data_IF_062743224045
#
_entry.id   IF_062743224045
#
_cell.length_a   1.000
_cell.length_b   1.000
_cell.length_c   1.000
_cell.angle_alpha   90.00
_cell.angle_beta   90.00
_cell.angle_gamma   90.00
#
_symmetry.space_group_name_H-M   'P 1'
#
loop_
_entity.id
_entity.type
_entity.pdbx_description
1 polymer ?
#
# COMPACT_ATOMS: atom_id res chain seq x y z
N UNK A 1 2.14 -5.15 27.71
CA UNK A 1 0.84 -5.92 27.56
C UNK A 1 1.20 -6.90 26.82
N UNK A 2 1.02 -8.22 27.69
CA UNK A 2 1.56 -9.73 26.74
C UNK A 2 -0.13 -9.61 25.50
N UNK A 3 0.34 -9.52 24.77
CA UNK A 3 -1.25 -10.12 23.64
C UNK A 3 -1.13 -11.43 23.52
N UNK A 4 -2.16 -12.50 23.72
CA UNK A 4 -1.91 -14.08 23.49
C UNK A 4 -1.99 -14.10 22.22
N UNK A 5 -2.33 -12.92 20.95
CA UNK A 5 -2.26 -13.31 20.18
C UNK A 5 -0.77 -13.84 19.48
N UNK A 6 -0.58 -14.97 18.51
CA UNK A 6 0.64 -15.77 17.99
C UNK A 6 0.51 -14.77 16.77
N UNK A 7 1.26 -13.81 16.43
CA UNK A 7 1.32 -12.59 15.14
C UNK A 7 2.14 -13.82 14.60
N UNK A 8 2.53 -13.79 13.29
CA UNK A 8 3.34 -14.53 12.54
C UNK A 8 4.48 -13.91 12.24
N UNK A 9 5.47 -14.74 12.39
CA UNK A 9 7.20 -14.80 12.40
C UNK A 9 7.46 -13.35 11.31
N UNK A 10 8.97 -12.70 11.46
CA UNK A 10 8.81 -10.87 11.32
C UNK A 10 9.28 -11.57 9.86
N UNK A 11 9.16 -12.24 9.02
CA UNK A 11 9.36 -12.35 7.92
C UNK A 11 7.99 -11.30 6.93
N UNK A 12 8.72 -11.22 5.96
CA UNK A 12 8.24 -10.20 4.86
C UNK A 12 7.27 -11.03 4.03
N UNK A 13 5.97 -10.36 3.87
CA UNK A 13 5.41 -11.77 2.91
C UNK A 13 5.79 -10.84 1.11
N UNK A 14 6.34 -11.02 0.75
CA UNK A 14 6.28 -11.10 -0.95
C UNK A 14 5.40 -10.94 -1.84
N UNK A 15 4.00 -11.58 -1.52
CA UNK A 15 2.54 -11.38 -1.77
C UNK A 15 2.58 -10.11 -1.83
N UNK A 16 2.35 -9.66 -0.43
CA UNK A 16 1.67 -8.45 -0.49
C UNK A 16 2.74 -7.33 -1.22
N UNK A 17 3.73 -7.49 -1.13
CA UNK A 17 4.84 -5.97 -2.07
C UNK A 17 4.10 -6.51 -3.35
N UNK A 18 4.15 -7.80 -3.93
CA UNK A 18 4.13 -8.27 -5.44
C UNK A 18 2.67 -7.87 -5.36
N UNK A 19 1.81 -7.84 -4.99
CA UNK A 19 -0.01 -7.35 -5.49
C UNK A 19 -0.01 -5.40 -5.30
N UNK A 20 0.58 -4.98 -4.28
CA UNK A 20 0.84 -3.64 -4.11
C UNK A 20 1.59 -3.28 -5.11
N UNK A 21 2.38 -3.88 -5.84
CA UNK A 21 3.11 -3.44 -7.04
C UNK A 21 2.36 -3.56 -8.52
N UNK A 22 1.62 -4.56 -8.08
CA UNK A 22 0.40 -4.92 -9.25
C UNK A 22 -0.47 -3.94 -9.15
N UNK A 23 -0.95 -3.81 -8.41
CA UNK A 23 -1.81 -2.27 -8.21
C UNK A 23 -1.21 -1.15 -8.54
N UNK A 24 -0.40 -0.62 -8.23
CA UNK A 24 0.41 0.81 -8.58
C UNK A 24 0.25 1.15 -9.74
N UNK A 25 0.57 0.04 -10.80
CA UNK A 25 0.83 -0.36 -12.32
C UNK A 25 -0.35 -0.12 -12.84
N UNK A 26 -1.44 -0.97 -12.31
CA UNK A 26 -2.57 -1.25 -12.68
C UNK A 26 -2.96 -0.05 -12.38
N UNK A 27 -3.21 0.81 -11.87
CA UNK A 27 -3.75 2.00 -11.46
C UNK A 27 -2.98 3.01 -12.50
N UNK A 28 -1.88 3.51 -12.34
CA UNK A 28 -1.12 4.28 -13.46
C UNK A 28 -1.62 3.93 -14.75
N UNK A 29 -1.77 2.30 -15.42
CA UNK A 29 -2.05 2.43 -16.85
C UNK A 29 -3.87 2.90 -16.81
N UNK A 30 -4.86 2.19 -15.79
CA UNK A 30 -6.37 2.69 -15.73
C UNK A 30 -6.50 4.25 -15.44
N UNK A 31 -5.22 5.46 -14.94
CA UNK A 31 -5.51 6.59 -15.20
C UNK A 31 -5.47 7.68 -16.06
N UNK A 32 -4.75 7.33 -17.52
CA UNK A 32 -4.17 7.87 -18.68
C UNK A 32 -5.25 7.53 -19.41
N UNK A 33 -6.66 8.92 -19.62
CA UNK A 33 -7.82 8.75 -20.14
C UNK A 33 -7.82 8.87 -21.29
N UNK A 34 -8.76 8.19 -22.06
CA UNK A 34 -8.93 7.47 -23.55
C UNK A 34 -7.72 6.88 -24.17
N UNK A 35 -7.40 5.73 -23.33
CA UNK A 35 -6.40 4.66 -23.76
C UNK A 35 -7.06 3.64 -23.65
N UNK A 36 -6.04 2.73 -24.66
CA UNK A 36 -6.16 1.41 -24.47
C UNK A 36 -5.60 0.68 -23.67
N UNK A 37 -5.07 1.18 -22.93
CA UNK A 37 -3.71 0.69 -21.50
C UNK A 37 -4.84 0.75 -20.22
N UNK A 38 -6.07 1.13 -20.08
CA UNK A 38 -6.91 0.18 -19.23
C UNK A 38 -7.05 -0.93 -19.51
N UNK A 39 -7.07 -1.50 -20.74
CA UNK A 39 -7.15 -3.02 -20.76
C UNK A 39 -6.45 -3.87 -19.94
N UNK A 40 -4.64 -3.05 -19.68
CA UNK A 40 -3.65 -3.75 -19.14
C UNK A 40 -4.29 -3.78 -17.70
N UNK A 41 -5.32 -3.14 -17.52
CA UNK A 41 -5.65 -3.29 -15.73
C UNK A 41 -6.35 -3.85 -15.81
N UNK A 42 -6.84 -4.84 -14.36
CA UNK A 42 -7.69 -5.76 -13.86
C UNK A 42 -9.18 -5.28 -13.57
N UNK A 43 -9.25 -3.89 -13.45
CA UNK A 43 -10.54 -2.69 -14.11
C UNK A 43 -11.63 -3.34 -14.72
N UNK A 44 -11.21 -3.78 -15.61
CA UNK A 44 -12.46 -4.33 -16.57
C UNK A 44 -12.71 -5.53 -16.69
N UNK A 45 -11.83 -6.40 -15.83
CA UNK A 45 -11.94 -7.75 -15.60
C UNK A 45 -13.15 -8.47 -14.29
N UNK A 46 -13.83 -7.33 -13.84
CA UNK A 46 -14.43 -7.87 -12.45
C UNK A 46 -14.70 -6.20 -11.82
N UNK A 47 -14.80 -6.45 -11.00
CA UNK A 47 -16.38 -5.63 -9.86
C UNK A 47 -14.79 -4.44 -9.23
N UNK A 48 -14.02 -5.25 -8.72
CA UNK A 48 -13.22 -4.46 -7.80
C UNK A 48 -11.45 -4.14 -8.44
N UNK A 49 -10.82 -3.57 -8.34
CA UNK A 49 -9.92 -2.29 -8.72
C UNK A 49 -8.80 -2.36 -7.57
N UNK A 50 -7.24 -2.27 -8.48
CA UNK A 50 -6.32 -1.95 -7.79
C UNK A 50 -6.50 -1.47 -6.17
N UNK A 51 -7.31 0.20 -6.38
CA UNK A 51 -7.43 0.77 -4.92
C UNK A 51 -8.73 -0.10 -3.86
N UNK A 52 -9.40 -0.98 -4.56
CA UNK A 52 -9.57 -2.23 -3.35
C UNK A 52 -8.58 -2.65 -3.02
N UNK A 53 -7.74 -3.15 -3.64
CA UNK A 53 -6.57 -4.45 -2.97
C UNK A 53 -5.87 -3.54 -2.17
N UNK A 54 -5.51 -2.25 -2.96
CA UNK A 54 -4.56 -1.63 -1.99
C UNK A 54 -4.79 -1.26 -0.61
N UNK A 55 -5.83 -0.59 -0.43
CA UNK A 55 -6.94 -0.58 0.80
C UNK A 55 -6.74 -1.45 1.74
N UNK A 56 -7.24 -2.66 1.17
CA UNK A 56 -7.24 -3.83 2.36
C UNK A 56 -5.60 -4.31 2.46
N UNK A 57 -5.09 -4.65 1.38
CA UNK A 57 -3.24 -4.74 2.01
C UNK A 57 -2.99 -3.77 3.17
N UNK A 58 -3.36 -2.36 2.95
CA UNK A 58 -3.05 -1.75 3.62
C UNK A 58 -3.51 -1.93 5.47
N UNK A 59 -4.53 -2.02 5.47
CA UNK A 59 -5.37 -2.25 6.74
C UNK A 59 -4.61 -4.06 7.03
N UNK A 60 -4.16 -4.76 6.05
CA UNK A 60 -3.64 -6.24 6.65
C UNK A 60 -2.06 -5.88 7.25
N UNK A 61 -1.45 -5.24 6.55
CA UNK A 61 -0.01 -4.74 7.15
C UNK A 61 0.15 -4.16 8.03
N UNK A 62 -0.91 -2.94 7.93
CA UNK A 62 -0.90 -1.85 9.14
C UNK A 62 -1.47 -2.80 10.77
N UNK A 63 -2.01 -3.45 10.55
CA UNK A 63 -2.39 -3.99 11.64
C UNK A 63 -1.16 -5.41 12.49
N UNK A 64 -0.25 -5.42 11.45
CA UNK A 64 0.68 -6.70 11.99
C UNK A 64 1.93 -5.97 12.35
N UNK A 65 2.16 -4.45 11.45
CA UNK A 65 3.02 -3.50 11.79
C UNK A 65 2.97 -3.06 13.21
N UNK A 66 1.86 -2.39 13.22
CA UNK A 66 1.25 -1.36 14.33
C UNK A 66 1.10 -1.78 15.88
N UNK A 67 0.63 -3.16 15.60
CA UNK A 67 0.52 -4.69 16.64
C UNK A 67 1.97 -4.81 17.26
N UNK A 68 2.91 -5.17 16.80
CA UNK A 68 4.36 -5.20 17.40
C UNK A 68 5.11 -3.71 17.66
N UNK A 69 4.35 -2.92 17.35
CA UNK A 69 5.12 -1.27 17.42
C UNK A 69 4.45 -1.28 18.96
N UNK A 70 2.81 -1.33 19.30
CA UNK A 70 2.05 -1.17 20.33
C UNK A 70 2.22 -2.30 21.57
N UNK A 71 3.40 -3.24 21.09
CA UNK A 71 3.53 -3.90 22.49
C UNK A 71 4.56 -3.46 23.06
N UNK A 72 5.31 -2.34 22.34
CA UNK A 72 6.30 -1.72 23.56
C UNK A 72 6.25 -0.43 24.40
N UNK A 73 4.39 -0.12 24.04
CA UNK A 73 4.29 1.15 24.39
C UNK A 73 3.06 1.89 23.42
N UNK A 74 1.31 1.68 23.95
CA UNK A 74 0.74 2.26 23.02
C UNK A 74 0.82 3.85 22.69
N UNK A 75 1.47 4.46 23.69
CA UNK A 75 2.04 5.99 22.95
C UNK A 75 3.16 5.98 22.45
N UNK A 76 4.09 4.79 22.06
CA UNK A 76 4.81 4.48 21.26
C UNK A 76 4.72 4.24 19.70
N UNK A 77 3.60 3.05 19.91
CA UNK A 77 2.72 2.88 18.51
C UNK A 77 2.17 3.93 18.19
N UNK A 78 1.54 4.63 18.97
CA UNK A 78 0.69 5.49 18.02
C UNK A 78 1.10 6.58 17.23
N UNK A 79 2.51 7.16 18.21
CA UNK A 79 3.15 8.37 17.81
C UNK A 79 3.64 8.07 16.24
N UNK A 80 4.45 6.66 15.83
CA UNK A 80 4.98 6.05 14.84
C UNK A 80 3.60 6.07 13.78
N UNK A 81 2.44 5.50 14.03
CA UNK A 81 1.33 5.53 13.04
C UNK A 81 1.22 6.98 12.68
N UNK A 82 0.85 7.69 13.80
CA UNK A 82 0.53 9.47 13.33
C UNK A 82 1.94 9.97 12.61
N UNK A 83 3.26 9.39 12.50
CA UNK A 83 4.80 9.77 11.80
C UNK A 83 3.83 9.15 10.39
N UNK A 84 3.46 8.35 10.12
CA UNK A 84 2.95 7.22 8.86
C UNK A 84 1.69 8.67 8.09
N UNK A 85 0.69 9.03 9.23
CA UNK A 85 -0.05 9.75 8.75
C UNK A 85 0.48 10.88 8.25
N UNK A 86 1.31 11.63 8.80
CA UNK A 86 2.00 12.95 8.34
C UNK A 86 2.49 12.82 7.01
N UNK A 87 3.67 11.63 6.64
CA UNK A 87 4.40 11.31 5.61
C UNK A 87 3.11 11.26 4.36
N UNK A 88 1.98 10.41 4.31
CA UNK A 88 1.10 10.01 3.22
C UNK A 88 0.72 11.94 3.50
N UNK A 89 0.24 12.47 4.22
CA UNK A 89 -0.55 14.14 4.11
C UNK A 89 0.98 15.10 3.22
N UNK A 90 1.98 14.51 3.77
CA UNK A 90 2.76 15.60 3.01
C UNK A 90 2.98 15.59 1.59
N UNK A 91 3.17 14.04 1.65
CA UNK A 91 3.28 13.41 -0.22
C UNK A 91 1.76 13.69 -1.00
N UNK A 92 0.79 13.82 -0.13
CA UNK A 92 -0.67 13.97 -0.61
C UNK A 92 -0.27 15.62 -1.51
N UNK A 93 -0.28 16.47 -0.03
CA UNK A 93 0.32 18.06 -0.22
C UNK A 93 0.96 18.69 -1.33
N UNK A 94 2.26 17.87 -1.23
CA UNK A 94 3.13 17.86 -2.42
C UNK A 94 2.87 17.72 -3.53
N UNK A 95 2.23 16.21 -3.73
CA UNK A 95 1.20 16.08 -5.19
C UNK A 95 0.71 16.64 -5.42
N UNK A 96 -0.63 17.49 -4.67
CA UNK A 96 -1.22 18.50 -5.10
C UNK A 96 -0.93 19.01 -5.66
N UNK A 97 0.21 20.00 -5.46
CA UNK A 97 0.58 21.35 -5.83
C UNK A 97 1.47 21.19 -6.93
N UNK A 98 2.23 20.38 -6.98
CA UNK A 98 3.15 20.20 -7.74
C UNK A 98 1.78 19.89 -9.29
N UNK A 99 0.88 19.01 -9.00
CA UNK A 99 -0.10 18.65 -10.14
C UNK A 99 -0.61 19.65 -10.67
N UNK A 100 -1.02 20.59 -9.81
CA UNK A 100 -1.83 22.02 -9.97
C UNK A 100 -0.71 22.74 -10.63
N UNK A 101 0.10 22.67 -10.38
CA UNK A 101 1.29 23.70 -10.88
C UNK A 101 1.23 23.05 -12.88
N UNK A 102 1.63 22.24 -12.69
CA UNK A 102 1.66 21.38 -14.04
C UNK A 102 0.37 21.28 -14.47
N UNK A 103 -0.48 21.05 -14.55
CA UNK A 103 -2.08 21.34 -15.32
C UNK A 103 -2.17 22.97 -15.77
N UNK A 104 -1.78 23.80 -14.90
CA UNK A 104 -1.85 25.15 -15.33
C UNK A 104 -0.91 25.60 -16.49
N UNK A 105 0.32 25.30 -16.07
CA UNK A 105 1.71 25.56 -17.04
C UNK A 105 1.19 24.72 -18.55
N UNK A 106 0.93 23.69 -18.17
CA UNK A 106 0.76 22.93 -19.67
C UNK A 106 -0.13 23.55 -20.36
N UNK A 107 -1.60 23.97 -19.73
CA UNK A 107 -2.95 24.38 -20.11
C UNK A 107 -2.53 26.00 -20.77
N UNK A 108 -1.98 26.83 -20.33
CA UNK A 108 -1.39 27.75 -20.67
C UNK A 108 -0.63 27.60 -22.11
N UNK A 109 0.64 26.84 -21.33
CA UNK A 109 1.78 27.25 -22.62
C UNK A 109 0.95 26.35 -24.05
N UNK A 110 0.17 25.31 -24.19
CA UNK A 110 0.24 24.69 -25.02
C UNK A 110 -1.90 24.89 -25.77
N UNK A 111 -2.04 26.51 -25.41
CA UNK A 111 -3.64 26.91 -25.76
C UNK A 111 -5.00 25.47 -25.34
N UNK A 112 -4.81 24.77 -24.56
CA UNK A 112 -5.13 23.88 -23.90
C UNK A 112 -6.20 23.92 -22.82
N UNK A 113 -7.59 24.72 -22.64
CA UNK A 113 -8.02 25.32 -21.20
C UNK A 113 -8.82 23.81 -21.25
N UNK A 114 -9.31 23.02 -21.83
CA UNK A 114 -10.07 21.64 -21.80
C UNK A 114 -9.20 20.92 -20.50
N UNK A 115 -7.90 20.86 -20.45
CA UNK A 115 -7.33 20.13 -19.42
C UNK A 115 -7.71 20.60 -18.18
N UNK A 116 -8.01 21.93 -17.81
CA UNK A 116 -8.21 22.22 -16.20
C UNK A 116 -9.56 21.78 -16.14
N UNK A 117 -10.35 21.63 -16.73
CA UNK A 117 -11.59 21.12 -16.36
C UNK A 117 -11.83 19.36 -16.44
N UNK A 118 -11.03 19.14 -17.43
CA UNK A 118 -10.86 17.17 -17.45
C UNK A 118 -10.18 16.28 -15.85
N UNK A 119 -9.03 17.40 -15.97
CA UNK A 119 -8.48 17.11 -14.39
C UNK A 119 -8.96 17.82 -13.15
N UNK A 120 -9.81 18.38 -13.12
CA UNK A 120 -10.98 18.89 -12.19
C UNK A 120 -10.07 19.87 -11.63
N UNK A 121 -9.02 20.88 -12.20
CA UNK A 121 -8.20 22.36 -11.67
C UNK A 121 -8.78 23.05 -11.83
N UNK A 122 -10.12 23.62 -12.60
CA UNK A 122 -10.60 24.94 -12.53
C UNK A 122 -10.60 25.76 -11.16
N UNK A 123 -11.45 25.62 -10.17
CA UNK A 123 -10.82 26.63 -9.29
C UNK A 123 -10.05 27.22 -9.01
N UNK A 124 -8.84 26.77 -9.60
CA UNK A 124 -7.59 27.54 -9.09
C UNK A 124 -7.36 28.76 -9.73
N UNK A 125 -8.20 29.16 -11.14
CA UNK A 125 -7.88 30.54 -11.67
C UNK A 125 -9.46 31.62 -10.60
N UNK A 126 -10.33 31.06 -10.48
CA UNK A 126 -11.58 31.56 -9.96
C UNK A 126 -11.09 32.28 -8.81
N UNK A 127 -10.51 31.52 -7.70
CA UNK A 127 -11.13 31.16 -5.92
C UNK A 127 -9.46 30.61 -5.73
N UNK A 128 -8.39 31.22 -5.86
CA UNK A 128 -7.09 30.76 -5.44
C UNK A 128 -6.92 30.19 -4.24
N UNK A 129 -7.40 31.00 -3.12
CA UNK A 129 -6.87 30.69 -1.87
C UNK A 129 -8.26 29.79 -0.94
N UNK A 130 -8.98 29.87 -1.47
CA UNK A 130 -9.92 29.20 -1.16
C UNK A 130 -9.45 28.00 -1.53
N UNK A 131 -9.33 27.47 -2.28
CA UNK A 131 -9.28 26.17 -2.97
C UNK A 131 -7.53 25.43 -2.47
N UNK A 132 -6.65 26.43 -2.23
CA UNK A 132 -5.81 25.76 -1.44
C UNK A 132 -6.37 25.69 -0.15
N UNK A 133 -6.64 26.47 0.70
CA UNK A 133 -7.50 26.34 1.88
C UNK A 133 -8.21 24.59 1.78
N UNK A 134 -9.13 24.72 1.32
CA UNK A 134 -9.86 23.60 0.69
C UNK A 134 -9.25 21.91 0.23
N UNK A 135 -7.68 22.06 -0.24
CA UNK A 135 -6.93 21.09 -0.99
C UNK A 135 -6.55 20.73 0.72
N UNK A 136 -5.59 21.63 1.40
CA UNK A 136 -5.20 21.58 2.65
C UNK A 136 -6.37 21.02 3.73
N UNK A 137 -7.28 20.99 3.53
CA UNK A 137 -8.32 20.21 4.25
C UNK A 137 -8.92 19.22 3.70
N UNK A 138 -8.06 18.56 2.70
CA UNK A 138 -8.59 17.17 1.73
C UNK A 138 -10.37 17.51 1.55
N UNK A 139 -10.88 18.29 1.45
CA UNK A 139 -12.00 18.74 0.48
C UNK A 139 -11.77 19.19 -0.99
N UNK A 140 -11.05 19.58 -1.49
CA UNK A 140 -10.93 20.06 -2.64
C UNK A 140 -9.72 18.76 -3.27
N UNK A 141 -9.84 18.21 -4.27
CA UNK A 141 -9.25 17.05 -4.91
C UNK A 141 -9.27 17.07 -6.51
N UNK A 142 -8.56 17.58 -7.10
CA UNK A 142 -8.32 17.14 -8.73
C UNK A 142 -8.20 15.31 -8.63
N UNK A 143 -8.46 15.77 -10.53
CA UNK A 143 -8.66 13.97 -10.76
C UNK A 143 -7.46 13.06 -10.30
N UNK A 144 -8.18 11.76 -9.71
CA UNK A 144 -6.79 11.10 -9.07
C UNK A 144 -6.27 10.92 -8.14
N UNK A 145 -6.79 12.06 -7.42
CA UNK A 145 -5.76 12.46 -5.99
C UNK A 145 -6.56 12.17 -4.96
N UNK A 146 -7.93 11.22 -5.10
CA UNK A 146 -8.77 10.71 -4.01
C UNK A 146 -8.10 9.70 -2.97
N UNK A 147 -6.88 8.55 -3.26
CA UNK A 147 -6.79 8.09 -2.83
C UNK A 147 -5.75 8.13 -1.73
N UNK A 148 -4.92 9.21 -1.40
CA UNK A 148 -4.04 9.38 -0.29
C UNK A 148 -5.15 10.09 0.74
N UNK A 149 -5.83 11.10 0.85
CA UNK A 149 -7.19 11.48 1.57
C UNK A 149 -7.65 10.66 2.07
N UNK A 150 -8.14 9.67 1.84
CA UNK A 150 -8.59 8.23 2.05
C UNK A 150 -7.97 7.61 3.18
N UNK A 151 -6.50 7.36 2.44
CA UNK A 151 -5.73 6.68 3.71
C UNK A 151 -5.00 7.78 5.06
N UNK A 152 -5.04 8.79 4.68
CA UNK A 152 -4.72 9.64 5.94
C UNK A 152 -5.58 9.66 7.36
N UNK A 153 -7.01 9.58 6.57
CA UNK A 153 -8.39 9.09 7.63
C UNK A 153 -8.24 7.92 8.13
N UNK A 154 -8.31 6.82 7.02
CA UNK A 154 -7.94 5.34 7.51
C UNK A 154 -7.41 5.48 8.88
N UNK A 155 -6.23 5.75 8.15
CA UNK A 155 -4.35 5.21 9.06
C UNK A 155 -5.01 6.72 10.34
N UNK A 156 -5.05 7.75 10.22
CA UNK A 156 -5.63 8.46 11.88
C UNK A 156 -6.71 7.67 12.22
N UNK A 157 -7.70 7.32 12.05
CA UNK A 157 -8.61 6.35 13.38
C UNK A 157 -8.34 4.92 13.38
N UNK A 158 -6.85 4.95 12.59
CA UNK A 158 -6.85 3.62 13.09
C UNK A 158 -6.22 2.96 14.80
N UNK A 159 -5.44 4.05 15.17
CA UNK A 159 -5.03 3.74 16.33
C UNK A 159 -6.00 3.21 17.57
N UNK A 160 -7.54 3.87 18.17
CA UNK A 160 -8.07 3.22 18.62
C UNK A 160 -8.64 2.12 18.45
N UNK A 161 -8.83 1.97 16.52
CA UNK A 161 -9.77 0.73 16.17
C UNK A 161 -8.80 -0.43 16.13
N UNK A 162 -7.41 -0.15 15.90
CA UNK A 162 -6.51 -1.34 16.51
C UNK A 162 -6.40 -1.71 18.04
N UNK A 163 -6.63 -0.66 19.28
CA UNK A 163 -6.83 -1.12 20.19
C UNK A 163 -7.95 -2.32 20.98
N UNK A 164 -8.93 -1.37 20.18
CA UNK A 164 -10.62 -2.20 20.21
C UNK A 164 -9.97 -3.67 19.65
N UNK A 165 -10.21 -4.15 18.79
CA UNK A 165 -9.41 -4.92 17.78
C UNK A 165 -8.88 -6.19 18.15
N UNK A 166 -7.72 -5.43 19.34
CA UNK A 166 -6.37 -6.22 20.26
C UNK A 166 -7.40 -6.98 21.51
N UNK A 167 -8.52 -6.41 21.40
CA UNK A 167 -8.85 -6.79 22.98
C UNK A 167 -10.60 -7.35 22.08
N UNK A 168 -11.11 -6.90 21.47
CA UNK A 168 -12.51 -7.64 21.14
C UNK A 168 -12.47 -7.48 19.42
N UNK A 169 -11.59 -8.36 18.78
CA UNK A 169 -11.55 -8.14 17.03
C UNK A 169 -12.56 -8.37 16.25
N UNK A 170 -13.90 -9.45 17.02
CA UNK A 170 -15.23 -9.39 15.97
C UNK A 170 -16.44 -8.95 16.19
N UNK A 171 -16.01 -7.98 17.88
CA UNK A 171 -17.19 -6.48 17.60
C UNK A 171 -16.48 -5.63 17.00
N UNK A 172 -15.28 -5.41 16.78
CA UNK A 172 -14.97 -4.11 16.02
C UNK A 172 -15.16 -4.80 14.46
N UNK A 173 -14.99 -6.13 13.90
CA UNK A 173 -15.45 -6.29 12.80
C UNK A 173 -17.03 -5.77 12.24
N UNK A 174 -17.61 -6.87 12.99
CA UNK A 174 -19.47 -6.81 13.23
C UNK A 174 -19.57 -4.46 13.40
N UNK A 175 -19.20 -3.77 14.07
CA UNK A 175 -19.31 -2.50 13.87
C UNK A 175 -18.79 -1.75 13.01
N UNK A 176 -17.67 -2.22 11.87
CA UNK A 176 -17.34 -1.72 10.69
C UNK A 176 -18.57 -2.12 9.87
N UNK A 177 -18.84 -3.40 9.76
CA UNK A 177 -19.75 -3.77 8.86
C UNK A 177 -21.26 -2.81 9.02
N UNK A 178 -21.73 -2.76 10.12
CA UNK A 178 -22.34 -1.64 10.44
C UNK A 178 -22.57 -0.66 10.15
N UNK A 179 -21.26 0.15 10.54
CA UNK A 179 -20.81 1.55 9.84
C UNK A 179 -21.07 1.40 8.64
N UNK A 180 -20.43 0.63 7.70
CA UNK A 180 -20.97 0.23 6.29
C UNK A 180 -22.11 0.35 5.71
N UNK A 181 -23.28 -0.60 6.43
CA UNK A 181 -24.56 -0.90 6.20
C UNK A 181 -25.12 0.52 6.28
N UNK A 182 -25.01 1.77 7.46
CA UNK A 182 -25.55 2.63 7.64
C UNK A 182 -25.06 3.77 6.78
N UNK A 183 -23.92 4.07 6.67
CA UNK A 183 -23.52 4.71 5.78
C UNK A 183 -24.31 4.52 3.99
N UNK A 184 -24.16 3.73 3.49
CA UNK A 184 -24.79 3.04 2.58
C UNK A 184 -26.59 3.71 2.63
N UNK A 185 -27.48 3.39 3.91
CA UNK A 185 -28.60 3.10 4.03
C UNK A 185 -29.05 4.87 4.06
N UNK A 186 -28.03 5.54 4.70
CA UNK A 186 -28.04 7.02 5.14
C UNK A 186 -27.35 7.79 4.23
N UNK A 187 -27.09 7.64 3.31
CA UNK A 187 -25.97 8.06 2.22
C UNK A 187 -25.23 9.05 2.55
N UNK A 188 -24.77 8.38 3.82
CA UNK A 188 -23.30 9.60 4.84
C UNK A 188 -22.11 8.69 3.93
N UNK A 189 -21.66 10.05 3.47
CA UNK A 189 -20.39 10.69 3.26
C UNK A 189 -19.53 11.92 3.63
N UNK A 190 -18.16 12.30 3.44
CA UNK A 190 -17.48 13.20 3.68
C UNK A 190 -18.18 14.26 2.25
N UNK A 191 -18.26 15.75 2.79
CA UNK A 191 -18.49 16.81 2.12
C UNK A 191 -17.32 17.13 0.81
N UNK A 192 -16.95 17.20 0.03
CA UNK A 192 -16.35 17.91 -1.10
C UNK A 192 -16.84 19.12 -1.66
N UNK A 193 -15.32 19.71 -2.14
CA UNK A 193 -15.77 21.33 -2.72
C UNK A 193 -15.61 21.48 -4.17
N UNK A 194 -15.86 22.00 -4.50
CA UNK A 194 -17.15 23.13 -4.34
C UNK A 194 -18.21 22.36 -4.02
N UNK A 195 -18.78 21.88 -4.48
CA UNK A 195 -19.70 21.12 -4.26
C UNK A 195 -19.63 19.05 -4.20
N UNK A 196 -21.14 18.49 -3.82
CA UNK A 196 -20.73 17.13 -3.59
C UNK A 196 -20.04 16.37 -2.28
N UNK A 197 -19.72 14.98 -2.57
CA UNK A 197 -19.05 14.21 -1.58
C UNK A 197 -18.04 13.63 -2.43
N UNK A 198 -17.35 13.16 -1.03
CA UNK A 198 -15.85 12.13 -1.27
C UNK A 198 -16.05 11.26 -2.46
N UNK A 199 -15.15 10.89 -3.55
CA UNK A 199 -15.00 9.75 -4.32
C UNK A 199 -14.55 8.52 -3.62
N UNK A 200 -13.90 8.38 -3.03
CA UNK A 200 -13.40 7.34 -1.99
C UNK A 200 -14.19 7.62 -0.53
N UNK A 201 -15.67 7.22 -0.23
CA UNK A 201 -16.90 7.52 1.01
C UNK A 201 -15.61 6.97 1.95
N UNK A 202 -14.95 7.25 3.22
CA UNK A 202 -14.28 6.72 4.12
C UNK A 202 -15.16 5.74 4.95
N UNK A 203 -16.96 6.11 5.05
CA UNK A 203 -17.25 5.18 6.01
C UNK A 203 -17.65 4.07 5.43
N UNK A 204 -17.62 4.18 4.29
CA UNK A 204 -17.63 2.25 3.38
C UNK A 204 -16.39 1.86 3.37
N UNK A 205 -15.77 2.94 3.17
CA UNK A 205 -14.43 1.68 2.00
C UNK A 205 -13.36 1.44 3.71
N UNK A 206 -13.74 2.32 4.85
CA UNK A 206 -12.92 1.41 6.19
C UNK A 206 -13.12 -0.09 6.00
N UNK A 207 -14.71 -0.61 5.54
CA UNK A 207 -14.63 -1.60 5.42
C UNK A 207 -13.55 -2.75 5.28
N UNK A 208 -12.90 -2.36 4.24
CA UNK A 208 -11.73 -2.99 3.35
C UNK A 208 -10.67 -3.11 4.40
N UNK A 209 -10.39 -1.65 5.01
CA UNK A 209 -9.07 -1.79 5.79
C UNK A 209 -9.25 -2.30 7.28
N UNK A 210 -10.64 -2.30 7.43
CA UNK A 210 -10.49 -3.53 8.96
C UNK A 210 -10.48 -4.32 8.70
N UNK A 211 -11.58 -5.10 7.58
CA UNK A 211 -11.09 -6.39 6.64
C UNK A 211 -9.35 -7.10 6.96
N UNK A 212 -9.41 -6.53 6.41
CA UNK A 212 -7.70 -6.51 6.18
C UNK A 212 -7.16 -6.76 7.06
N UNK A 213 -6.90 -5.68 8.22
CA UNK A 213 -6.70 -6.01 9.50
C UNK A 213 -7.05 -6.93 10.25
N UNK A 214 -8.08 -7.19 10.44
CA UNK A 214 -8.76 -8.28 11.25
C UNK A 214 -8.60 -9.41 10.73
N UNK A 215 -8.28 -9.94 9.29
CA UNK A 215 -7.69 -10.88 8.70
C UNK A 215 -6.04 -11.40 9.41
N UNK A 216 -5.39 -10.23 9.12
CA UNK A 216 -3.71 -10.25 9.71
C UNK A 216 -4.02 -10.74 10.94
N UNK A 217 -5.09 -10.48 12.13
CA UNK A 217 -4.63 -10.56 13.55
C UNK A 217 -5.59 -11.89 13.86
N UNK A 218 -6.80 -12.45 13.40
CA UNK A 218 -7.37 -13.09 14.33
C UNK A 218 -8.22 -14.32 12.83
N UNK A 219 -8.61 -13.30 12.05
CA UNK A 219 -9.41 -13.89 10.57
C UNK A 219 -9.05 -14.96 9.92
N UNK A 220 -7.62 -14.98 9.42
CA UNK A 220 -7.19 -15.87 8.47
C UNK A 220 -7.12 -17.38 9.30
N UNK A 221 -6.77 -17.77 10.11
CA UNK A 221 -6.81 -19.27 10.99
C UNK A 221 -8.50 -19.65 10.89
N UNK A 222 -9.38 -18.41 11.52
CA UNK A 222 -10.77 -19.16 10.96
C UNK A 222 -11.39 -19.38 9.97
N UNK A 223 -11.03 -18.50 8.64
CA UNK A 223 -11.32 -18.67 7.55
C UNK A 223 -10.63 -20.13 7.12
N UNK A 224 -9.85 -20.89 7.13
CA UNK A 224 -8.63 -21.74 6.41
C UNK A 224 -9.48 -22.66 5.94
N UNK A 225 -10.82 -23.16 6.30
CA UNK A 225 -11.54 -23.98 5.75
C UNK A 225 -12.11 -23.50 4.34
N UNK A 226 -12.45 -22.26 3.89
CA UNK A 226 -12.46 -21.47 2.96
C UNK A 226 -11.45 -22.13 1.74
N UNK A 227 -10.17 -21.57 2.10
CA UNK A 227 -9.02 -22.30 1.39
C UNK A 227 -8.83 -23.23 0.69
N UNK A 228 -9.60 -24.80 1.68
CA UNK A 228 -9.46 -25.99 1.22
C UNK A 228 -10.79 -26.19 0.60
N UNK A 229 -11.91 -25.65 0.85
CA UNK A 229 -13.14 -26.03 0.03
C UNK A 229 -13.36 -26.04 -1.50
N UNK A 230 -13.47 -27.41 -2.10
CA UNK A 230 -13.77 -27.28 -3.89
C UNK A 230 -14.81 -26.84 -4.14
N UNK A 231 -15.63 -26.68 -3.27
CA UNK A 231 -17.14 -25.81 -3.58
C UNK A 231 -16.59 -24.22 -3.41
N UNK A 232 -16.46 -24.16 -2.82
CA UNK A 232 -15.98 -22.39 -2.30
C UNK A 232 -14.78 -22.27 -3.87
N UNK A 233 -14.09 -22.90 -4.32
CA UNK A 233 -13.44 -22.59 -5.32
C UNK A 233 -14.07 -22.41 -6.52
N UNK A 234 -15.03 -23.24 -7.07
CA UNK A 234 -16.28 -23.79 -7.74
C UNK A 234 -17.06 -22.10 -7.96
N UNK A 235 -17.40 -22.29 -6.95
CA UNK A 235 -18.28 -20.71 -6.74
C UNK A 235 -17.76 -19.67 -6.72
N UNK A 236 -16.59 -19.36 -6.65
CA UNK A 236 -15.54 -18.35 -6.66
C UNK A 236 -15.16 -17.77 -7.98
N UNK A 237 -14.52 -18.72 -8.44
CA UNK A 237 -14.43 -18.87 -9.88
C UNK A 237 -15.66 -18.46 -10.72
N UNK A 238 -16.56 -18.91 -10.50
CA UNK A 238 -18.11 -18.81 -11.36
C UNK A 238 -18.18 -17.19 -11.19
N UNK A 239 -18.24 -16.86 -9.73
CA UNK A 239 -18.74 -15.27 -9.35
C UNK A 239 -17.62 -14.58 -10.00
N UNK A 240 -16.14 -15.01 -10.05
CA UNK A 240 -15.43 -14.55 -11.15
C UNK A 240 -15.38 -13.68 -12.27
N UNK A 241 -15.80 -15.08 -13.22
CA UNK A 241 -16.18 -15.46 -14.62
C UNK A 241 -17.89 -14.00 -14.82
N UNK A 242 -18.80 -14.46 -13.70
CA UNK A 242 -19.49 -13.56 -13.79
C UNK A 242 -19.37 -11.79 -14.00
N UNK A 243 -18.82 -11.36 -12.94
CA UNK A 243 -17.69 -9.80 -12.55
C UNK A 243 -17.34 -9.85 -13.89
N UNK A 244 -16.79 -10.93 -14.76
CA UNK A 244 -15.73 -10.40 -15.66
C UNK A 244 -17.00 -10.34 -16.69
N UNK A 245 -17.74 -11.14 -17.17
CA UNK A 245 -18.73 -11.02 -18.51
C UNK A 245 -19.72 -10.00 -17.97
N UNK A 246 -20.22 -9.40 -17.04
CA UNK A 246 -20.64 -7.99 -16.34
C UNK A 246 -19.97 -6.96 -16.43
N UNK A 247 -19.07 -6.73 -16.25
CA UNK A 247 -17.82 -5.49 -16.79
C UNK A 247 -17.86 -5.37 -18.16
N UNK A 248 -17.72 -6.87 -19.28
CA UNK A 248 -17.39 -6.57 -20.23
C UNK A 248 -18.73 -6.14 -21.01
N UNK A 249 -19.74 -6.72 -20.18
CA UNK A 249 -21.11 -5.66 -21.09
C UNK A 249 -21.19 -4.37 -20.98
N UNK A 250 -20.39 -3.91 -20.62
CA UNK A 250 -20.80 -2.22 -20.12
C UNK A 250 -19.65 -1.51 -21.57
N UNK A 251 -18.96 -2.69 -22.26
CA UNK A 251 -18.34 -2.29 -22.97
C UNK A 251 -18.77 -2.54 -24.54
N UNK A 252 -19.77 -4.19 -24.38
CA UNK A 252 -20.30 -4.77 -25.89
C UNK A 252 -21.56 -4.70 -25.72
N UNK A 253 -22.34 -4.09 -26.88
CA UNK A 253 -23.79 -4.00 -26.87
C UNK A 253 -24.43 -5.36 -27.09
N UNK A 254 -23.90 -6.65 -27.84
CA UNK A 254 -24.16 -7.67 -27.86
C UNK A 254 -24.04 -8.98 -26.37
N UNK A 255 -22.85 -8.50 -25.65
CA UNK A 255 -22.87 -8.66 -24.56
C UNK A 255 -23.79 -8.41 -23.26
N UNK A 256 -24.28 -7.47 -23.61
CA UNK A 256 -25.34 -6.54 -22.64
C UNK A 256 -26.86 -7.01 -22.53
N UNK A 257 -26.54 -7.87 -24.29
CA UNK A 257 -27.93 -8.15 -24.60
C UNK A 257 -28.63 -9.83 -24.05
N UNK A 258 -27.79 -10.10 -23.33
CA UNK A 258 -28.01 -11.52 -22.65
C UNK A 258 -27.76 -11.58 -21.37
N UNK A 259 -27.90 -10.26 -20.42
CA UNK A 259 -27.98 -10.48 -19.21
C UNK A 259 -29.62 -9.68 -18.91
N UNK A 260 -29.93 -8.86 -19.81
CA UNK A 260 -31.51 -8.14 -20.00
C UNK A 260 -30.81 -6.69 -19.31
N UNK A 261 -31.96 -5.77 -19.45
CA UNK A 261 -31.67 -4.32 -18.45
C UNK A 261 -31.91 -4.68 -17.22
N UNK A 262 -32.72 -5.02 -16.33
CA UNK A 262 -33.20 -5.10 -15.01
C UNK A 262 -31.92 -5.43 -14.10
N UNK A 263 -31.15 -6.70 -14.89
CA UNK A 263 -29.89 -7.49 -14.31
C UNK A 263 -28.68 -6.59 -14.66
N UNK A 264 -28.58 -6.30 -15.68
CA UNK A 264 -27.16 -5.19 -16.00
C UNK A 264 -26.96 -3.69 -15.15
N UNK A 265 -28.32 -3.23 -14.89
CA UNK A 265 -28.53 -1.94 -14.40
C UNK A 265 -28.23 -2.47 -12.88
N UNK A 266 -28.34 -3.21 -12.29
CA UNK A 266 -28.28 -3.88 -10.75
C UNK A 266 -26.29 -3.36 -10.85
N UNK A 267 -25.63 -3.30 -11.78
CA UNK A 267 -24.06 -3.51 -11.40
C UNK A 267 -23.60 -2.70 -12.53
N UNK A 268 -24.33 -1.76 -13.10
CA UNK A 268 -23.97 -0.59 -14.29
C UNK A 268 -24.98 0.72 -13.49
N UNK A 269 -24.11 1.61 -13.46
CA UNK A 269 -22.96 2.05 -13.38
C UNK A 269 -21.89 1.13 -11.50
N UNK A 270 -21.35 0.75 -12.11
CA UNK A 270 -20.27 0.21 -10.54
C UNK A 270 -20.12 0.84 -9.73
N UNK A 271 -21.28 1.41 -8.73
CA UNK A 271 -20.84 2.16 -7.63
C UNK A 271 -19.26 1.87 -6.44
N UNK A 272 -18.08 2.68 -7.20
CA UNK A 272 -17.42 2.34 -6.40
C UNK A 272 -17.01 3.37 -5.08
N UNK A 273 -17.61 4.61 -5.59
CA UNK A 273 -17.85 5.58 -4.44
C UNK A 273 -18.37 4.68 -2.52
N UNK A 274 -19.54 4.44 -2.85
CA UNK A 274 -19.89 3.74 -1.93
C UNK A 274 -19.48 2.13 -1.16
N UNK A 275 -18.49 1.89 -2.44
CA UNK A 275 -18.01 0.34 -2.41
C UNK A 275 -19.21 -1.04 -2.26
N UNK A 276 -19.52 -0.94 -3.75
CA UNK A 276 -20.72 -1.72 -3.58
C UNK A 276 -20.67 -2.90 -3.05
N UNK A 277 -21.20 -3.79 -2.80
CA UNK A 277 -21.19 -5.25 -1.63
C UNK A 277 -20.73 -6.37 -2.53
N UNK A 278 -21.10 -6.19 -4.03
CA UNK A 278 -20.72 -6.86 -5.37
C UNK A 278 -19.07 -6.84 -5.46
N UNK A 279 -18.37 -5.18 -4.91
CA UNK A 279 -17.26 -4.85 -5.16
C UNK A 279 -16.33 -5.41 -4.45
N UNK A 280 -17.15 -5.57 -2.54
CA UNK A 280 -16.47 -6.51 -1.72
C UNK A 280 -15.86 -7.05 -1.99
N UNK A 281 -17.63 -8.57 -2.02
CA UNK A 281 -17.13 -9.70 -2.45
C UNK A 281 -16.05 -10.18 -3.29
N UNK A 282 -15.94 -9.47 -4.48
CA UNK A 282 -14.94 -9.95 -5.24
C UNK A 282 -13.96 -9.50 -5.21
N UNK A 283 -13.38 -8.59 -4.69
CA UNK A 283 -11.63 -8.25 -4.10
C UNK A 283 -12.09 -9.77 -2.49
N UNK A 284 -12.97 -10.33 -2.12
CA UNK A 284 -12.75 -11.26 -1.40
C UNK A 284 -12.10 -12.59 -1.65
N UNK A 285 -13.00 -12.67 -2.62
CA UNK A 285 -13.05 -13.87 -3.76
C UNK A 285 -11.81 -13.73 -4.33
N UNK A 286 -10.65 -12.64 -5.04
CA UNK A 286 -9.56 -12.55 -5.55
C UNK A 286 -8.48 -12.80 -4.28
N UNK A 287 -8.95 -12.39 -2.47
CA UNK A 287 -7.85 -12.79 -1.94
C UNK A 287 -8.00 -14.41 -1.47
N UNK A 288 -9.16 -14.99 -1.46
CA UNK A 288 -9.56 -16.24 -1.28
C UNK A 288 -8.26 -17.21 -1.88
N UNK A 289 -8.65 -16.48 -3.20
CA UNK A 289 -7.96 -17.49 -4.45
C UNK A 289 -6.21 -17.37 -4.45
N UNK A 290 -5.80 -15.90 -4.22
CA UNK A 290 -4.40 -15.45 -4.26
C UNK A 290 -3.99 -16.17 -3.03
N UNK A 291 -4.33 -16.64 -1.86
CA UNK A 291 -4.05 -17.10 -0.99
C UNK A 291 -3.91 -18.46 -0.84
N UNK A 292 -4.99 -19.07 -1.49
CA UNK A 292 -5.33 -20.44 -2.21
C UNK A 292 -3.92 -21.29 -3.15
N UNK A 293 -3.65 -19.96 -3.90
CA UNK A 293 -2.74 -20.83 -5.12
C UNK A 293 -1.15 -20.00 -5.01
N UNK A 294 -0.88 -19.06 -4.63
CA UNK A 294 0.32 -18.50 -3.84
C UNK A 294 0.29 -18.48 -2.23
N UNK A 295 1.29 -19.76 -1.97
CA UNK A 295 1.63 -19.74 -0.72
C UNK A 295 2.63 -18.75 -0.33
N UNK A 296 2.87 -18.46 1.03
CA UNK A 296 3.84 -17.91 1.80
C UNK A 296 5.03 -18.06 1.33
N UNK A 297 5.38 -18.91 0.91
CA UNK A 297 6.62 -19.99 0.96
C UNK A 297 7.47 -20.13 -0.77
N UNK A 298 6.42 -20.04 -1.26
CA UNK A 298 6.53 -19.56 -2.73
C UNK A 298 7.72 -19.19 -3.08
N UNK A 299 8.77 -20.30 -3.83
CA UNK A 299 9.65 -19.40 -4.45
C UNK A 299 10.04 -19.09 -5.34
N UNK A 300 8.57 -19.44 -6.86
CA UNK A 300 8.24 -19.09 -7.52
C UNK A 300 8.29 -16.94 -7.81
N UNK A 301 8.29 -16.64 -6.02
CA UNK A 301 7.89 -15.15 -6.06
C UNK A 301 9.42 -14.52 -6.20
N UNK A 302 10.50 -15.59 -5.88
CA UNK A 302 12.05 -15.07 -5.64
C UNK A 302 12.12 -14.94 -7.01
N UNK A 303 11.60 -15.22 -7.90
CA UNK A 303 12.29 -15.03 -9.59
C UNK A 303 12.66 -13.62 -9.83
N UNK A 304 13.87 -13.36 -10.63
CA UNK A 304 13.78 -12.04 -11.23
C UNK A 304 12.96 -11.60 -11.64
N UNK A 305 11.81 -11.93 -12.46
CA UNK A 305 10.83 -11.04 -13.31
C UNK A 305 10.02 -10.41 -12.70
N UNK A 306 9.58 -10.66 -11.08
CA UNK A 306 9.18 -10.52 -10.22
C UNK A 306 9.72 -9.33 -9.16
N UNK A 307 10.82 -9.19 -9.51
CA UNK A 307 11.57 -7.97 -8.47
C UNK A 307 11.15 -7.03 -8.92
N UNK A 308 10.77 -6.23 -10.08
CA UNK A 308 10.34 -5.18 -10.44
C UNK A 308 9.01 -4.65 -9.46
N UNK A 309 7.98 -5.42 -9.58
CA UNK A 309 6.92 -5.35 -9.24
C UNK A 309 6.89 -5.02 -7.86
N UNK A 310 7.59 -6.68 -6.67
CA UNK A 310 7.90 -6.61 -5.65
C UNK A 310 8.65 -4.79 -5.17
N UNK A 311 9.56 -4.61 -5.78
CA UNK A 311 10.32 -3.31 -5.65
C UNK A 311 9.27 -2.21 -5.77
N UNK A 312 8.40 -1.75 -6.41
CA UNK A 312 7.66 -0.93 -6.56
C UNK A 312 6.54 -1.12 -5.49
N UNK A 313 6.21 -2.23 -4.84
CA UNK A 313 5.08 -2.56 -3.37
C UNK A 313 6.14 -2.22 -2.16
N UNK A 314 7.05 -2.15 -1.87
CA UNK A 314 8.59 -1.96 -1.00
C UNK A 314 8.31 -0.44 -0.95
N UNK A 315 7.77 0.07 -2.14
CA UNK A 315 8.17 1.74 -2.06
C UNK A 315 6.63 2.27 -2.36
N UNK A 316 5.62 1.82 -2.01
CA UNK A 316 4.06 1.84 -2.67
C UNK A 316 3.75 3.00 -2.80
N UNK A 317 4.00 4.26 -1.57
CA UNK A 317 3.84 5.39 -1.67
C UNK A 317 4.23 6.54 -2.43
N UNK A 318 6.10 5.87 -2.79
CA UNK A 318 7.04 6.87 -3.85
C UNK A 318 6.17 6.46 -5.20
N UNK A 319 6.24 5.39 -5.57
CA UNK A 319 5.54 4.89 -6.55
C UNK A 319 3.67 5.16 -7.04
N UNK A 320 3.38 5.33 -6.45
CA UNK A 320 2.09 5.79 -6.47
C UNK A 320 1.91 7.54 -7.00
N UNK A 321 2.52 8.15 -6.42
CA UNK A 321 2.59 9.49 -6.53
C UNK A 321 3.07 9.89 -7.50
N UNK A 322 4.24 9.03 -8.76
CA UNK A 322 4.75 9.42 -9.65
C UNK A 322 3.88 9.16 -10.51
N UNK A 323 2.87 7.79 -10.17
CA UNK A 323 2.29 6.90 -11.22
C UNK A 323 1.10 7.75 -11.67
N UNK A 324 0.42 8.78 -10.46
CA UNK A 324 -0.44 10.06 -10.72
C UNK A 324 0.63 10.67 -11.58
N UNK A 325 1.39 11.48 -11.69
CA UNK A 325 1.96 12.76 -11.97
C UNK A 325 2.36 11.78 -13.52
N UNK A 326 2.55 10.63 -13.35
CA UNK A 326 3.14 10.20 -15.54
C UNK A 326 1.78 9.60 -15.98
N UNK A 327 0.51 9.16 -15.52
CA UNK A 327 -0.45 9.58 -15.62
C UNK A 327 -1.30 10.54 -16.28
N UNK A 328 -0.96 11.59 -15.69
CA UNK A 328 -1.17 13.42 -16.23
C UNK A 328 -0.50 13.70 -17.36
N UNK A 329 0.84 13.15 -17.12
CA UNK A 329 1.86 13.48 -18.09
C UNK A 329 1.93 13.27 -19.54
N UNK A 330 1.74 11.24 -19.36
CA UNK A 330 1.23 10.69 -20.23
C UNK A 330 0.08 10.66 -21.28
N UNK A 331 -1.04 11.47 -20.78
CA UNK A 331 -2.49 11.59 -21.07
C UNK A 331 -1.89 13.05 -22.37
N UNK A 332 -0.75 13.78 -21.63
CA UNK A 332 -1.06 15.00 -22.53
C UNK A 332 0.18 14.99 -23.74
N UNK A 333 1.29 14.19 -23.82
CA UNK A 333 1.79 13.43 -24.71
C UNK A 333 1.30 12.98 -25.71
N UNK A 334 -0.21 11.41 -25.10
CA UNK A 334 -1.01 11.20 -26.46
C UNK A 334 -1.48 11.82 -26.87
N UNK A 335 -2.07 13.78 -26.27
CA UNK A 335 -3.12 14.76 -27.16
C UNK A 335 -1.78 15.05 -28.26
N UNK A 336 -0.64 15.46 -27.68
CA UNK A 336 0.42 16.07 -28.79
C UNK A 336 0.43 14.81 -29.76
N UNK A 337 0.67 13.52 -29.71
CA UNK A 337 1.45 12.34 -30.36
C UNK A 337 -0.11 11.86 -31.26
N UNK A 338 -0.93 12.27 -31.17
CA UNK A 338 -1.84 11.71 -32.01
C UNK A 338 -2.90 10.45 -31.42
N UNK A 339 -2.34 10.22 -30.23
CA UNK A 339 -3.12 9.15 -29.31
C UNK A 339 -3.00 7.36 -29.88
N UNK A 340 -2.05 7.67 -31.00
CA UNK A 340 -1.95 6.29 -31.46
C UNK A 340 -1.80 4.69 -30.81
N UNK A 341 -2.29 3.76 -31.51
CA UNK A 341 -1.56 2.53 -30.22
C UNK A 341 -0.03 2.50 -30.19
N UNK A 342 0.53 2.57 -31.09
CA UNK A 342 2.04 2.73 -30.69
C UNK A 342 2.57 3.88 -30.03
N UNK A 343 2.26 4.59 -29.77
CA UNK A 343 2.48 5.80 -28.77
C UNK A 343 1.65 5.49 -27.10
N UNK A 344 0.57 4.76 -27.39
CA UNK A 344 0.07 4.92 -26.04
C UNK A 344 0.74 3.53 -25.48
N UNK A 345 1.37 2.48 -25.89
CA UNK A 345 2.20 1.46 -26.22
C UNK A 345 3.47 1.73 -25.07
N UNK A 346 4.16 3.06 -25.95
CA UNK A 346 5.32 3.54 -25.47
C UNK A 346 4.71 4.36 -23.84
N UNK A 347 4.06 5.14 -24.17
CA UNK A 347 3.92 5.82 -22.74
C UNK A 347 3.40 4.79 -21.81
N UNK A 348 2.90 3.87 -22.05
CA UNK A 348 2.55 2.95 -20.92
C UNK A 348 3.94 2.06 -20.17
N UNK A 349 4.96 1.92 -21.29
CA UNK A 349 5.83 1.11 -20.59
C UNK A 349 7.63 2.33 -20.52
N UNK A 350 7.48 3.18 -20.73
CA UNK A 350 7.89 4.58 -20.25
C UNK A 350 7.75 4.76 -18.36
N UNK A 351 6.11 4.93 -18.36
CA UNK A 351 5.96 5.39 -17.53
C UNK A 351 6.07 3.82 -16.26
N UNK A 352 5.70 2.79 -16.73
CA UNK A 352 6.34 0.92 -15.95
C UNK A 352 7.92 1.63 -15.61
N UNK A 353 8.69 1.99 -16.60
CA UNK A 353 10.00 1.88 -16.33
C UNK A 353 10.55 3.16 -15.33
N UNK A 354 9.74 3.87 -15.25
CA UNK A 354 9.93 5.05 -14.52
C UNK A 354 9.28 5.18 -13.24
N UNK A 355 8.48 4.54 -13.28
CA UNK A 355 8.05 3.76 -11.55
C UNK A 355 9.11 2.99 -10.89
N UNK A 356 9.45 1.86 -11.94
CA UNK A 356 10.10 0.52 -11.40
C UNK A 356 11.79 1.48 -11.18
N UNK A 357 12.20 2.86 -12.38
CA UNK A 357 13.45 3.49 -11.44
C UNK A 357 13.23 4.67 -10.02
N UNK A 358 12.63 4.29 -9.85
CA UNK A 358 12.17 5.40 -8.70
C UNK A 358 11.59 4.15 -7.56
N UNK A 359 11.70 3.15 -7.67
CA UNK A 359 11.32 2.04 -6.81
C UNK A 359 12.81 1.45 -6.03
N UNK A 360 13.38 1.18 -7.44
CA UNK A 360 15.10 0.68 -6.75
C UNK A 360 15.69 2.30 -6.35
N UNK A 361 15.67 2.98 -7.04
CA UNK A 361 16.99 4.41 -6.51
C UNK A 361 16.07 4.71 -4.79
N UNK A 362 14.85 4.45 -4.73
CA UNK A 362 14.80 5.04 -2.90
C UNK A 362 14.69 3.70 -2.18
N UNK A 363 14.44 2.33 -3.11
CA UNK A 363 15.12 1.47 -1.96
C UNK A 363 16.79 1.37 -1.76
N UNK A 364 17.32 1.95 -3.04
CA UNK A 364 19.34 2.05 -2.75
C UNK A 364 19.16 3.09 -1.52
N UNK A 365 18.43 4.75 -1.70
CA UNK A 365 18.87 5.41 -0.87
C UNK A 365 18.41 5.43 0.53
N UNK A 366 17.32 4.41 1.04
CA UNK A 366 17.21 3.98 2.19
C UNK A 366 18.25 3.00 2.90
N UNK A 367 19.11 2.27 2.04
CA UNK A 367 20.20 1.35 2.06
C UNK A 367 21.32 2.22 2.74
N UNK A 368 21.82 3.36 2.09
CA UNK A 368 22.34 4.26 2.48
C UNK A 368 22.41 4.61 3.49
N UNK A 369 21.47 5.64 3.44
CA UNK A 369 20.72 6.44 5.12
C UNK A 369 21.12 5.41 6.21
N UNK A 370 20.55 4.13 6.17
CA UNK A 370 21.27 3.00 7.26
C UNK A 370 22.54 2.64 7.46
N UNK A 371 23.13 2.36 6.32
CA UNK A 371 25.08 2.32 6.80
C UNK A 371 25.35 3.47 7.01
N UNK A 372 24.94 4.44 7.08
CA UNK A 372 25.53 5.96 7.54
C UNK A 372 24.99 5.87 9.06
N UNK A 373 24.12 5.51 9.31
CA UNK A 373 24.00 5.74 10.90
C UNK A 373 24.38 4.72 11.61
N UNK A 374 24.84 3.38 11.08
CA UNK A 374 25.11 1.46 11.79
C UNK A 374 27.14 2.44 11.59
N UNK A 375 27.46 3.14 10.99
CA UNK A 375 28.66 3.46 10.71
C UNK A 375 29.07 3.73 12.79
N UNK A 376 30.41 3.20 13.30
CA UNK A 376 29.97 3.93 14.58
C UNK A 376 31.29 5.07 14.18
N UNK A 377 31.04 6.07 15.39
CA UNK A 377 32.17 7.54 15.65
C UNK A 377 32.81 5.98 16.93
N UNK A 378 33.67 5.19 16.27
CA UNK A 378 34.81 5.08 16.80
C UNK A 378 35.69 6.28 16.97
N UNK A 379 35.36 6.55 17.52
CA UNK A 379 36.65 7.62 17.69
C UNK A 379 37.85 6.97 19.02
N UNK A 380 38.79 6.28 18.40
CA UNK A 380 39.73 6.14 18.93
C UNK A 380 40.36 7.81 19.75
N UNK A 381 40.22 7.25 20.89
CA UNK A 381 41.10 8.23 21.85
C UNK A 381 42.43 7.62 21.64
N UNK A 382 43.36 7.88 21.32
CA UNK A 382 44.75 8.12 20.91
C UNK A 382 45.03 7.46 22.48
N UNK A 383 45.82 6.91 23.35
CA UNK A 383 46.59 6.60 24.58
C UNK A 383 47.14 7.78 24.82
N UNK A 384 46.56 8.84 25.98
CA UNK A 384 47.61 9.90 26.21
C UNK A 384 48.88 9.12 26.25
N UNK A 385 49.99 9.47 25.96
CA UNK A 385 51.52 9.38 26.53
C UNK A 385 51.44 10.11 27.93
N UNK A 386 51.08 9.81 29.06
CA UNK A 386 51.69 10.02 30.34
C UNK A 386 53.67 9.22 30.58
N UNK A 387 54.10 10.78 30.12
CA UNK A 387 55.65 10.69 30.61
C UNK A 387 55.80 10.54 32.01
N UNK A 388 56.38 9.41 32.20
CA UNK A 388 57.40 9.40 33.87
C UNK A 388 58.86 9.07 33.31
N UNK A 389 59.79 9.95 33.73
CA UNK A 389 60.88 9.32 33.58
C UNK A 389 61.53 9.29 34.85
N UNK A 390 62.83 8.27 34.42
CA UNK A 390 63.50 7.91 35.70
C UNK A 390 63.46 6.48 36.60
N UNK A 391 63.62 5.27 36.69
CA UNK A 391 64.92 5.28 36.76
C UNK A 391 65.84 3.68 36.41
N UNK A 392 67.04 3.48 36.01
CA UNK A 392 67.83 2.62 35.41
C UNK A 392 68.76 1.92 36.92
N UNK A 393 68.34 0.77 36.99
CA UNK A 393 68.72 0.12 37.81
C UNK A 393 69.29 -1.37 36.95
N UNK A 394 70.65 -1.62 36.44
CA UNK A 394 70.68 -3.11 36.62
C UNK A 394 71.13 -4.10 37.58
N UNK A 395 71.34 -5.15 36.74
CA UNK A 395 71.43 -6.39 37.10
C UNK A 395 70.45 -7.97 37.33
N UNK A 396 70.44 -8.78 36.46
CA UNK A 396 71.63 -9.84 36.26
C UNK A 396 71.24 -10.97 36.69
N UNK A 397 71.39 -12.16 35.45
CA UNK A 397 71.09 -13.22 36.10
C UNK A 397 69.71 -13.99 36.38
N UNK A 398 69.95 -15.05 34.89
CA UNK A 398 70.29 -16.54 34.62
C UNK A 398 68.70 -17.17 35.15
N UNK A 399 68.45 -18.28 34.05
CA UNK A 399 68.63 -19.50 33.96
C UNK A 399 66.86 -20.01 33.79
N UNK A 400 66.27 -20.46 32.22
CA UNK A 400 65.54 -21.38 32.28
C UNK A 400 66.18 -22.90 32.65
N UNK A 401 65.19 -24.08 32.57
CA UNK A 401 63.29 -24.45 32.34
C UNK A 401 63.26 -25.65 33.28
N UNK A 402 62.38 -25.92 33.36
CA UNK A 402 61.66 -27.04 33.00
C UNK A 402 59.85 -27.35 33.12
N UNK A 403 59.34 -27.75 31.87
CA UNK A 403 58.50 -29.06 32.11
C UNK A 403 57.83 -29.49 33.23
N UNK A 404 56.68 -30.36 32.96
CA UNK A 404 55.79 -31.66 33.30
C UNK A 404 54.51 -30.83 33.14
N UNK A 405 53.62 -31.65 32.65
CA UNK A 405 52.85 -32.59 32.31
C UNK A 405 51.92 -33.32 33.72
N UNK A 406 50.83 -33.16 33.44
CA UNK A 406 49.43 -34.46 33.86
C UNK A 406 48.21 -33.44 34.23
N UNK A 407 47.70 -34.29 33.18
CA UNK A 407 46.84 -35.46 33.50
C UNK A 407 45.88 -35.26 34.34
N UNK A 408 44.89 -35.63 34.88
CA UNK A 408 43.77 -36.17 33.96
C UNK A 408 42.04 -35.97 33.98
N UNK A 409 41.30 -36.55 33.57
CA UNK A 409 39.75 -36.91 34.11
C UNK A 409 39.01 -36.30 34.66
N UNK A 410 37.83 -36.23 34.13
CA UNK A 410 36.28 -37.10 34.72
C UNK A 410 35.08 -36.07 34.53
N UNK A 411 34.79 -36.78 34.07
CA UNK A 411 32.69 -36.74 33.83
C UNK A 411 32.49 -37.95 34.74
N UNK A 412 30.80 -37.82 35.12
CA UNK A 412 29.70 -36.56 35.34
C UNK A 412 29.11 -37.58 36.54
N UNK A 413 27.61 -37.57 36.62
CA UNK A 413 26.37 -37.61 35.95
C UNK A 413 25.07 -36.51 36.83
N UNK A 414 24.29 -36.31 36.27
CA UNK A 414 22.82 -36.75 36.06
C UNK A 414 22.20 -36.65 37.47
N UNK A 415 20.80 -36.16 37.42
CA UNK A 415 19.66 -36.54 37.41
C UNK A 415 18.52 -35.45 37.80
N UNK A 416 17.36 -35.52 37.13
CA UNK A 416 16.42 -35.13 38.07
C UNK A 416 15.56 -33.85 39.12
N UNK A 417 14.87 -33.18 39.06
CA UNK A 417 13.41 -33.07 38.58
C UNK A 417 13.14 -32.29 38.17
#
# INVERSE_FOLDING_TARGET
MKLGLALPPPQRDLRLDLFRGLANWAMFLGHVPGTVLVWCSFRNYGFSDGADLFVFISGYTSALVYTRKMERGFVFGTSRLFRRVWQIYTAHILLFLIYLAFVHFLSERFNAPDLVNLFNAGPVTSAPVEMMTQGLLLRYKPLNLDVLPLYVVLMGLFPPILWLMLRFPDAVMIGSVLLYLAARQFHWNLPSYPSGSWYFNPLAWQLLFVTGAWLALTGAGRLHFLLRSRFVLVVAIAYLIFGALMTLAAHQPQLRALFGPALFELFNPNDKTNLAPYRYLHLMVLIILGARFIPIDARGLQATIWRPLIKCGQQSLEVFCVGILLAFIGYFILQLAGNGILAQLLVGAAGIAIMTAVAYYRAWSKRVEKSSHESPVDGKRAPESTGSVEHLVLRGGGRVPQVARGTDSRQPPLTEV
#
